data_IF_982516601935
#
_entry.id   IF_982516601935
#
_cell.length_a   1.000
_cell.length_b   1.000
_cell.length_c   1.000
_cell.angle_alpha   90.00
_cell.angle_beta   90.00
_cell.angle_gamma   90.00
#
_symmetry.space_group_name_H-M   'P 1'
#
loop_
_entity.id
_entity.type
_entity.pdbx_description
1 polymer ?
#
# COMPACT_ATOMS: atom_id res chain seq x y z
N UNK A 1 -49.28 26.42 -38.59
CA UNK A 1 -48.14 27.91 -39.04
C UNK A 1 -46.86 27.15 -38.43
N UNK A 2 -46.24 26.45 -39.73
CA UNK A 2 -45.30 25.13 -40.12
C UNK A 2 -43.75 25.83 -39.72
N UNK A 3 -42.99 24.65 -38.94
CA UNK A 3 -41.68 24.91 -39.33
C UNK A 3 -40.82 23.34 -39.47
N UNK A 4 -40.88 22.23 -39.89
CA UNK A 4 -40.07 21.11 -40.10
C UNK A 4 -39.06 21.33 -40.15
N UNK A 5 -37.78 21.39 -39.75
CA UNK A 5 -36.80 21.16 -40.42
C UNK A 5 -36.33 19.50 -40.29
N UNK A 6 -36.53 18.74 -41.54
CA UNK A 6 -35.31 17.62 -42.08
C UNK A 6 -33.96 17.82 -41.88
N UNK A 7 -33.89 17.27 -40.89
CA UNK A 7 -32.13 17.11 -40.70
C UNK A 7 -31.63 15.50 -41.88
N UNK A 8 -30.55 15.81 -42.55
CA UNK A 8 -30.32 15.12 -43.58
C UNK A 8 -29.67 14.32 -42.84
N UNK A 9 -29.36 12.73 -42.90
CA UNK A 9 -28.60 11.63 -42.53
C UNK A 9 -27.60 11.45 -43.44
N UNK A 10 -26.32 12.13 -43.81
CA UNK A 10 -25.44 11.58 -44.65
C UNK A 10 -24.11 10.22 -44.23
N UNK A 11 -24.83 9.09 -44.88
CA UNK A 11 -24.42 7.87 -44.57
C UNK A 11 -22.91 7.78 -45.10
N UNK A 12 -22.01 7.18 -44.30
CA UNK A 12 -20.89 5.93 -44.40
C UNK A 12 -19.68 6.83 -45.40
N UNK A 13 -18.59 5.97 -44.26
CA UNK A 13 -17.00 5.30 -44.98
C UNK A 13 -16.35 4.66 -43.77
N UNK A 14 -16.72 3.56 -43.72
CA UNK A 14 -16.52 2.46 -42.67
C UNK A 14 -14.94 2.22 -43.18
N UNK A 15 -14.03 2.38 -42.43
CA UNK A 15 -12.74 2.26 -42.82
C UNK A 15 -12.24 1.10 -41.65
N UNK A 16 -11.80 -0.21 -42.18
CA UNK A 16 -11.80 -0.77 -41.66
C UNK A 16 -10.07 -1.23 -40.82
N UNK A 17 -10.16 -0.80 -39.30
CA UNK A 17 -8.81 -1.36 -38.67
C UNK A 17 -8.95 -2.87 -38.78
N UNK A 18 -7.52 -3.28 -38.63
CA UNK A 18 -7.18 -4.65 -38.67
C UNK A 18 -6.80 -4.87 -37.60
N UNK A 19 -7.32 -5.88 -36.80
CA UNK A 19 -7.53 -6.58 -35.17
C UNK A 19 -5.73 -6.67 -35.01
N UNK A 20 -5.14 -5.48 -33.75
CA UNK A 20 -3.93 -5.83 -32.92
C UNK A 20 -3.76 -7.51 -32.47
N UNK A 21 -2.82 -7.90 -33.11
CA UNK A 21 -2.21 -8.96 -32.73
C UNK A 21 -2.26 -9.13 -31.19
N UNK A 22 -2.91 -9.87 -30.61
CA UNK A 22 -3.03 -9.84 -29.60
C UNK A 22 -1.91 -11.10 -28.81
N UNK A 23 -0.65 -10.23 -28.09
CA UNK A 23 0.42 -10.65 -27.96
C UNK A 23 0.13 -10.96 -26.04
N UNK A 24 -0.13 -12.00 -26.01
CA UNK A 24 -0.54 -12.70 -24.63
C UNK A 24 0.75 -13.01 -24.13
N UNK A 25 0.65 -11.39 -22.99
CA UNK A 25 1.75 -11.78 -22.00
C UNK A 25 1.43 -12.38 -21.15
N UNK A 26 1.86 -13.27 -20.77
CA UNK A 26 1.75 -14.71 -20.15
C UNK A 26 2.91 -14.19 -18.74
N UNK A 27 2.03 -13.73 -18.05
CA UNK A 27 1.98 -13.13 -16.43
C UNK A 27 2.93 -14.48 -15.87
N UNK A 28 3.63 -14.57 -15.26
CA UNK A 28 4.64 -15.73 -14.80
C UNK A 28 3.97 -16.55 -13.79
N UNK A 29 3.57 -17.82 -13.41
CA UNK A 29 3.17 -18.59 -12.14
C UNK A 29 3.20 -18.01 -11.12
N UNK A 30 2.22 -17.90 -10.16
CA UNK A 30 1.86 -16.96 -8.58
C UNK A 30 3.20 -18.10 -8.33
N UNK A 31 4.16 -18.27 -7.08
CA UNK A 31 5.12 -18.01 -5.78
C UNK A 31 4.63 -18.03 -5.16
N UNK A 32 3.64 -18.47 -4.40
CA UNK A 32 3.35 -18.44 -2.90
C UNK A 32 4.84 -17.54 -2.41
N UNK A 33 4.82 -16.36 -1.85
CA UNK A 33 5.67 -15.10 -1.47
C UNK A 33 6.12 -15.66 -0.43
N UNK A 34 7.14 -16.81 -0.58
CA UNK A 34 8.05 -17.00 0.75
C UNK A 34 8.51 -16.06 1.41
N UNK A 35 8.24 -15.44 2.45
CA UNK A 35 8.94 -14.92 3.55
C UNK A 35 10.76 -15.03 3.23
N UNK A 36 10.71 -13.30 3.49
CA UNK A 36 11.96 -13.37 3.30
C UNK A 36 12.74 -13.87 4.01
N UNK A 37 14.36 -14.63 3.87
CA UNK A 37 14.81 -15.09 4.60
C UNK A 37 15.79 -14.35 5.95
N UNK A 38 15.47 -12.98 5.75
CA UNK A 38 16.04 -11.49 6.90
C UNK A 38 15.38 -11.65 7.83
N UNK A 39 13.68 -12.31 7.89
CA UNK A 39 13.06 -12.81 8.80
C UNK A 39 13.73 -13.36 10.29
N UNK A 40 14.77 -14.15 10.29
CA UNK A 40 15.32 -14.49 11.21
C UNK A 40 15.75 -13.62 12.15
N UNK A 41 15.56 -12.47 12.33
CA UNK A 41 15.55 -11.65 13.46
C UNK A 41 13.72 -11.18 14.22
N UNK A 42 13.43 -11.50 15.12
CA UNK A 42 11.87 -11.58 16.03
C UNK A 42 11.94 -9.84 15.37
N UNK A 43 10.79 -9.08 14.76
CA UNK A 43 10.56 -8.22 14.31
C UNK A 43 9.84 -7.60 16.09
N UNK A 44 11.04 -6.36 16.32
CA UNK A 44 10.44 -5.73 17.52
C UNK A 44 9.16 -5.34 17.48
N UNK A 45 7.91 -6.27 18.31
CA UNK A 45 6.46 -6.21 18.91
C UNK A 45 6.45 -4.91 18.97
N UNK A 46 5.63 -3.78 18.46
CA UNK A 46 4.57 -2.91 19.33
C UNK A 46 3.85 -2.82 19.85
N UNK A 47 3.02 -2.35 20.72
CA UNK A 47 1.98 -2.22 21.19
C UNK A 47 0.93 -0.86 20.03
N UNK A 48 1.54 0.38 20.08
CA UNK A 48 1.03 1.44 19.45
C UNK A 48 1.90 2.17 17.82
N UNK A 49 1.28 2.44 17.11
CA UNK A 49 2.29 3.42 16.05
C UNK A 49 2.10 4.68 16.63
N UNK A 50 3.29 5.57 16.48
CA UNK A 50 3.74 6.66 17.52
C UNK A 50 3.15 7.64 15.92
N UNK A 51 2.63 7.07 14.87
CA UNK A 51 2.20 8.35 13.53
C UNK A 51 1.16 8.57 14.21
N UNK A 52 0.30 7.73 14.74
CA UNK A 52 -1.21 8.26 15.38
C UNK A 52 -1.06 9.40 16.76
N UNK A 53 -0.01 9.54 17.22
CA UNK A 53 -0.24 9.87 18.97
C UNK A 53 -0.37 11.30 18.17
N UNK A 54 0.05 12.24 17.48
CA UNK A 54 0.06 13.27 17.02
C UNK A 54 -1.69 14.04 17.16
N UNK A 55 -2.53 13.45 16.87
CA UNK A 55 -3.45 13.72 16.20
C UNK A 55 -5.26 13.40 17.41
N UNK A 56 -4.69 13.14 18.34
CA UNK A 56 -5.72 12.68 19.05
C UNK A 56 -5.59 12.70 20.78
N UNK A 57 -5.37 14.29 21.49
CA UNK A 57 -5.96 13.99 22.54
C UNK A 57 -7.13 14.61 22.46
N UNK A 58 -7.59 13.40 22.89
CA UNK A 58 -9.43 12.74 23.56
C UNK A 58 -9.78 11.81 23.77
N UNK A 59 -9.60 11.06 24.65
CA UNK A 59 -11.02 10.18 25.63
C UNK A 59 -11.90 9.79 24.61
N UNK A 60 -11.98 8.74 24.51
CA UNK A 60 -11.85 7.17 24.27
C UNK A 60 -11.65 5.98 23.29
N UNK A 61 -10.78 5.26 23.53
CA UNK A 61 -9.94 4.95 22.36
C UNK A 61 -10.69 3.62 21.83
N UNK A 62 -10.84 4.52 20.39
CA UNK A 62 -11.50 3.42 19.62
C UNK A 62 -11.20 1.86 19.61
N UNK A 63 -11.88 1.19 18.99
CA UNK A 63 -11.34 -0.09 19.13
C UNK A 63 -10.22 -0.83 18.21
N UNK A 64 -9.41 -1.06 19.01
CA UNK A 64 -8.12 -1.51 18.93
C UNK A 64 -7.94 -2.89 17.59
N UNK A 65 -7.63 -2.43 16.26
CA UNK A 65 -7.73 -3.94 15.27
C UNK A 65 -6.32 -4.49 15.93
N UNK A 66 -6.39 -6.01 15.86
CA UNK A 66 -5.40 -6.75 16.39
C UNK A 66 -5.30 -6.83 14.90
N UNK A 67 -4.50 -7.44 14.76
CA UNK A 67 -3.77 -8.74 13.13
C UNK A 67 -4.64 -9.77 12.98
N UNK A 68 -5.30 -10.18 13.91
CA UNK A 68 -6.19 -11.30 14.04
C UNK A 68 -7.90 -10.87 13.50
N UNK A 69 -8.19 -9.68 14.12
CA UNK A 69 -9.43 -9.48 13.55
C UNK A 69 -9.59 -8.71 12.27
N UNK A 70 -8.35 -7.98 11.98
CA UNK A 70 -8.32 -7.56 10.51
C UNK A 70 -7.90 -8.82 9.70
N UNK A 71 -7.30 -9.82 9.60
CA UNK A 71 -7.51 -10.96 8.78
C UNK A 71 -8.99 -11.48 8.69
N UNK A 72 -9.70 -11.47 9.86
CA UNK A 72 -10.97 -12.15 10.01
C UNK A 72 -11.95 -10.81 9.11
N UNK A 73 -11.63 -9.59 9.24
CA UNK A 73 -12.54 -8.11 8.45
C UNK A 73 -12.05 -8.92 6.74
N UNK A 74 -10.76 -8.72 6.45
CA UNK A 74 -10.48 -9.55 4.85
C UNK A 74 -11.31 -10.65 5.05
N UNK A 75 -11.08 -11.60 5.85
CA UNK A 75 -12.00 -12.88 5.21
C UNK A 75 -13.18 -12.62 5.16
N UNK A 76 -14.12 -11.80 5.94
CA UNK A 76 -15.72 -11.39 5.17
C UNK A 76 -15.47 -10.42 4.34
N UNK A 77 -15.15 -9.73 3.63
CA UNK A 77 -14.68 -8.99 2.65
C UNK A 77 -14.52 -10.04 1.64
N UNK A 78 -13.41 -10.54 1.61
CA UNK A 78 -12.92 -12.03 0.45
C UNK A 78 -14.45 -12.61 0.36
N UNK A 79 -14.86 -13.45 1.22
CA UNK A 79 -15.88 -13.86 1.27
C UNK A 79 -17.05 -13.31 0.53
N UNK A 80 -17.87 -12.14 0.89
CA UNK A 80 -18.49 -11.45 0.40
C UNK A 80 -18.27 -11.16 -1.26
N UNK A 81 -17.19 -10.31 -1.67
CA UNK A 81 -16.83 -10.24 -2.92
C UNK A 81 -17.18 -11.80 -3.48
N UNK A 82 -16.74 -12.56 -3.40
CA UNK A 82 -16.43 -14.36 -4.17
C UNK A 82 -17.79 -14.45 -4.23
N UNK A 83 -18.83 -14.28 -3.53
CA UNK A 83 -20.07 -15.20 -3.24
C UNK A 83 -20.97 -13.56 -4.46
N UNK A 84 -20.55 -13.02 -4.85
CA UNK A 84 -20.89 -11.91 -6.03
C UNK A 84 -19.92 -11.78 -7.55
N UNK A 85 -19.14 -13.30 -7.54
CA UNK A 85 -18.18 -13.19 -8.15
C UNK A 85 -17.27 -12.11 -8.61
N UNK A 86 -17.03 -10.64 -7.35
CA UNK A 86 -16.26 -9.80 -8.21
C UNK A 86 -15.01 -9.93 -7.44
N UNK A 87 -13.99 -9.51 -8.00
CA UNK A 87 -12.62 -9.68 -7.78
C UNK A 87 -11.96 -8.29 -7.84
N UNK A 88 -11.79 -7.61 -6.06
CA UNK A 88 -11.00 -6.25 -5.64
C UNK A 88 -9.34 -6.63 -5.57
N UNK A 89 -8.55 -5.62 -6.10
CA UNK A 89 -7.47 -5.57 -5.96
C UNK A 89 -7.64 -3.89 -4.46
N UNK A 90 -6.90 -4.12 -3.67
CA UNK A 90 -6.77 -2.93 -2.75
C UNK A 90 -5.31 -2.77 -2.44
N UNK A 91 -4.80 -1.38 -1.93
CA UNK A 91 -3.98 -0.74 -1.53
C UNK A 91 -3.40 -0.66 -0.32
N UNK A 92 -3.04 -1.24 0.50
CA UNK A 92 -2.83 -1.19 1.91
C UNK A 92 -2.12 -0.23 2.21
N UNK A 93 -2.58 0.46 3.48
CA UNK A 93 -1.62 1.51 4.15
C UNK A 93 -0.41 0.93 5.15
N UNK A 94 0.41 1.96 5.31
CA UNK A 94 1.61 1.44 5.86
C UNK A 94 1.22 0.95 6.90
N UNK A 95 0.19 1.02 7.87
CA UNK A 95 0.06 0.50 9.09
C UNK A 95 -0.41 -0.95 9.18
N UNK A 96 -1.56 -0.69 8.01
CA UNK A 96 -1.57 -2.03 7.82
C UNK A 96 -1.22 -3.24 7.25
N UNK A 97 -0.01 -2.62 6.26
CA UNK A 97 1.60 -3.36 6.12
C UNK A 97 2.29 -4.15 7.82
N UNK A 98 2.11 -2.99 8.18
CA UNK A 98 3.31 -3.24 9.37
C UNK A 98 2.50 -4.44 10.36
N UNK A 99 1.19 -4.14 10.60
CA UNK A 99 0.63 -5.37 11.23
C UNK A 99 0.53 -6.46 10.48
N UNK A 100 0.16 -6.47 9.12
CA UNK A 100 -0.64 -8.07 8.23
C UNK A 100 1.08 -8.62 7.43
N UNK A 101 2.07 -8.15 7.45
CA UNK A 101 2.93 -8.64 6.68
C UNK A 101 4.46 -8.46 7.09
N UNK A 102 4.96 -7.07 8.15
CA UNK A 102 6.16 -6.95 8.73
C UNK A 102 6.43 -7.27 10.30
N UNK A 103 4.85 -7.51 10.80
CA UNK A 103 4.49 -8.31 12.58
C UNK A 103 5.39 -6.60 13.40
N UNK A 104 5.29 -5.59 13.05
CA UNK A 104 6.12 -4.69 13.74
C UNK A 104 4.79 -4.02 14.66
N UNK A 105 4.01 -4.01 14.23
CA UNK A 105 2.67 -2.88 15.81
C UNK A 105 1.50 -4.28 15.63
N UNK A 106 1.50 -4.73 17.43
CA UNK A 106 0.06 -5.41 17.17
C UNK A 106 -1.40 -4.91 16.73
N UNK A 107 -1.51 -3.73 17.09
CA UNK A 107 -3.27 -3.33 17.30
C UNK A 107 -2.68 -1.73 16.31
N UNK A 108 -3.44 -1.56 15.23
CA UNK A 108 -3.71 -0.04 15.20
C UNK A 108 -5.16 0.46 15.48
N UNK A 109 -5.53 1.69 15.08
CA UNK A 109 -6.59 2.37 15.25
C UNK A 109 -7.43 2.82 13.79
N UNK A 110 -6.36 2.51 12.85
CA UNK A 110 -6.38 3.30 11.34
C UNK A 110 -6.40 1.83 10.61
N UNK A 111 -6.96 1.73 9.71
CA UNK A 111 -6.87 1.24 8.57
C UNK A 111 -7.55 1.45 7.63
N UNK A 112 -6.66 1.77 6.32
CA UNK A 112 -7.07 2.66 5.41
C UNK A 112 -6.37 2.35 4.40
N UNK A 113 -7.09 2.42 2.98
CA UNK A 113 -6.67 1.60 2.05
C UNK A 113 -7.07 2.58 0.25
N UNK A 114 -6.29 2.64 -0.58
CA UNK A 114 -6.68 2.97 -1.34
C UNK A 114 -6.74 2.13 -3.06
N UNK A 115 -7.53 2.33 -4.23
CA UNK A 115 -7.09 1.81 -5.23
C UNK A 115 -7.93 3.17 -6.33
N UNK A 116 -7.38 3.53 -7.19
CA UNK A 116 -7.69 4.87 -7.67
C UNK A 116 -7.99 4.46 -8.90
N UNK A 117 -7.64 3.45 -9.70
CA UNK A 117 -8.15 2.67 -10.73
C UNK A 117 -9.26 1.68 -10.65
N UNK A 118 -10.23 1.81 -9.05
CA UNK A 118 -11.36 0.71 -9.11
C UNK A 118 -12.47 1.86 -9.85
N UNK A 119 -13.14 1.00 -10.23
CA UNK A 119 -14.66 0.83 -10.86
C UNK A 119 -15.77 1.61 -10.11
N UNK A 120 -16.19 2.62 -10.19
CA UNK A 120 -17.29 2.54 -8.99
C UNK A 120 -18.00 2.08 -8.93
N UNK A 121 -18.97 0.71 -9.49
CA UNK A 121 -19.75 -0.02 -9.13
C UNK A 121 -18.99 -0.86 -8.54
N UNK A 122 -17.77 -1.39 -8.56
CA UNK A 122 -16.79 -2.27 -7.92
C UNK A 122 -16.47 -1.66 -6.34
N UNK A 123 -16.62 -0.32 -6.28
CA UNK A 123 -16.24 0.32 -5.27
C UNK A 123 -17.65 0.22 -4.14
N UNK A 124 -18.27 0.82 -4.83
CA UNK A 124 -20.21 0.30 -4.02
C UNK A 124 -20.23 -1.16 -3.51
N UNK A 125 -19.37 -2.05 -4.33
CA UNK A 125 -19.51 -3.33 -3.76
C UNK A 125 -18.70 -3.86 -2.81
N UNK A 126 -17.34 -2.90 -2.69
CA UNK A 126 -16.15 -2.87 -2.11
C UNK A 126 -16.93 -2.42 -0.58
N UNK A 127 -17.34 -1.06 -0.45
CA UNK A 127 -18.16 -0.61 0.68
C UNK A 127 -19.11 -1.29 1.14
N UNK A 128 -19.95 -2.36 0.69
CA UNK A 128 -21.18 -3.12 1.11
C UNK A 128 -20.45 -4.31 1.76
N UNK A 129 -19.72 -4.78 1.47
CA UNK A 129 -18.37 -6.24 1.91
C UNK A 129 -17.58 -4.97 3.10
N UNK A 130 -17.32 -4.48 2.88
CA UNK A 130 -17.11 -3.49 4.27
C UNK A 130 -17.95 -3.50 5.53
N UNK A 131 -19.02 -2.95 5.25
CA UNK A 131 -20.16 -2.64 6.30
C UNK A 131 -20.40 -3.76 6.78
N UNK A 132 -20.48 -4.87 5.66
CA UNK A 132 -20.54 -6.33 6.80
C UNK A 132 -19.41 -6.88 7.29
N UNK A 133 -18.27 -6.80 7.03
CA UNK A 133 -17.42 -7.08 8.42
C UNK A 133 -17.09 -6.11 9.70
N UNK A 134 -17.85 -5.14 9.14
CA UNK A 134 -17.79 -4.10 10.67
C UNK A 134 -19.05 -4.93 11.40
N UNK A 135 -20.19 -5.12 11.02
CA UNK A 135 -21.29 -5.60 11.62
C UNK A 135 -21.34 -6.86 11.70
N UNK A 136 -20.67 -8.15 11.27
CA UNK A 136 -20.15 -9.32 11.67
C UNK A 136 -19.07 -9.55 12.96
N UNK A 137 -18.28 -7.62 12.93
CA UNK A 137 -17.11 -8.01 13.69
C UNK A 137 -17.34 -7.24 15.35
N UNK A 138 -18.48 -6.98 14.83
CA UNK A 138 -19.60 -5.63 15.82
C UNK A 138 -18.46 -4.37 16.45
N UNK A 139 -17.51 -4.00 15.26
CA UNK A 139 -16.85 -3.17 15.25
C UNK A 139 -17.90 -1.95 14.96
N UNK A 140 -17.27 -0.42 15.81
CA UNK A 140 -17.85 0.18 15.47
C UNK A 140 -17.47 1.53 14.42
N UNK A 141 -17.97 2.35 13.92
CA UNK A 141 -18.01 2.44 12.50
C UNK A 141 -16.69 3.25 13.14
N UNK A 142 -15.14 2.82 12.65
CA UNK A 142 -14.06 2.98 12.74
C UNK A 142 -13.04 3.81 11.68
N UNK A 143 -14.08 4.56 11.06
CA UNK A 143 -13.23 4.69 9.53
C UNK A 143 -12.14 3.38 8.91
N UNK A 144 -12.79 2.00 8.76
CA UNK A 144 -12.46 0.97 8.26
C UNK A 144 -12.85 1.16 6.58
N UNK A 145 -11.19 1.34 5.80
CA UNK A 145 -11.22 1.72 4.69
C UNK A 145 -11.78 3.42 4.36
N UNK A 146 -10.59 4.07 5.34
CA UNK A 146 -11.14 5.92 4.88
C UNK A 146 -10.00 5.98 3.50
N UNK A 147 -10.18 6.63 2.55
CA UNK A 147 -9.20 6.95 1.31
C UNK A 147 -8.14 7.65 1.68
N UNK A 148 -6.96 7.66 1.89
CA UNK A 148 -5.80 8.59 2.40
C UNK A 148 -5.86 10.06 0.99
N UNK A 149 -5.96 11.12 1.96
CA UNK A 149 -5.73 12.33 1.28
C UNK A 149 -4.73 12.81 0.24
N UNK A 150 -4.80 11.83 -0.50
CA UNK A 150 -3.81 11.73 -2.30
C UNK A 150 -4.60 12.60 -3.10
N UNK A 151 -3.73 13.67 -3.48
CA UNK A 151 -4.18 14.21 -5.50
C UNK A 151 -4.73 12.64 -6.31
N UNK A 152 -5.68 13.39 -7.03
CA UNK A 152 -5.82 12.10 -8.13
C UNK A 152 -5.04 11.82 -8.54
N UNK A 153 -3.77 12.60 -9.39
CA UNK A 153 -2.64 12.05 -9.82
C UNK A 153 -1.85 11.43 -9.22
N UNK A 154 -1.40 11.82 -7.72
CA UNK A 154 -0.53 10.48 -7.04
C UNK A 154 -1.10 9.70 -6.32
N UNK A 155 -2.79 9.14 -5.65
CA UNK A 155 -3.22 8.14 -6.18
C UNK A 155 -3.11 6.95 -6.75
N UNK A 156 -3.31 7.47 -8.34
CA UNK A 156 -3.18 6.59 -9.61
C UNK A 156 -1.60 6.26 -9.93
N UNK A 157 -0.71 7.17 -9.53
CA UNK A 157 1.14 7.03 -9.79
C UNK A 157 1.05 5.60 -8.44
N UNK A 158 0.34 5.96 -7.36
CA UNK A 158 0.90 4.88 -5.99
C UNK A 158 0.28 3.62 -6.51
N UNK A 159 -1.34 3.76 -6.72
CA UNK A 159 -1.74 2.27 -7.27
C UNK A 159 -1.13 1.92 -8.37
N UNK A 160 -0.48 2.50 -9.12
CA UNK A 160 -0.07 2.19 -10.72
C UNK A 160 1.45 1.19 -10.41
N UNK A 161 2.00 1.51 -9.44
CA UNK A 161 3.53 1.37 -9.11
C UNK A 161 3.04 0.10 -7.38
N UNK A 162 2.04 0.01 -7.39
CA UNK A 162 1.74 -0.86 -6.46
C UNK A 162 1.57 -2.09 -7.02
N UNK A 163 0.47 -2.22 -8.10
CA UNK A 163 0.29 -3.62 -9.07
C UNK A 163 1.88 -3.44 -9.62
N UNK A 164 2.23 -2.99 -10.25
CA UNK A 164 3.88 -3.24 -10.74
C UNK A 164 4.42 -3.85 -9.67
N UNK A 165 4.50 -3.67 -8.72
CA UNK A 165 5.40 -4.10 -7.42
C UNK A 165 4.87 -5.40 -7.08
N UNK A 166 3.51 -5.95 -7.23
CA UNK A 166 2.95 -6.61 -7.02
C UNK A 166 3.66 -7.40 -5.62
N UNK A 167 3.45 -6.78 -4.63
CA UNK A 167 3.81 -7.48 -3.52
C UNK A 167 2.59 -7.48 -2.43
N UNK A 168 2.48 -8.71 -2.88
CA UNK A 168 0.48 -9.27 -1.97
C UNK A 168 0.99 -9.45 -0.54
N UNK A 169 0.29 -9.06 -0.04
CA UNK A 169 0.43 -8.79 1.79
C UNK A 169 -1.00 -9.98 2.32
N UNK A 170 -2.05 -10.20 1.65
CA UNK A 170 -3.21 -10.68 1.91
C UNK A 170 -3.74 -11.64 0.35
N UNK A 171 -4.17 -12.26 0.41
CA UNK A 171 -5.22 -12.73 -0.76
C UNK A 171 -6.16 -13.76 -0.86
N UNK A 172 -7.56 -13.67 -0.46
CA UNK A 172 -8.78 -14.86 -0.28
C UNK A 172 -9.59 -14.93 -1.26
N UNK A 173 -10.84 -15.03 -1.81
CA UNK A 173 -11.64 -15.28 -2.51
C UNK A 173 -11.28 -13.94 -3.25
N UNK A 174 -12.66 -13.22 -3.68
CA UNK A 174 -12.73 -12.14 -4.38
C UNK A 174 -11.59 -10.93 -3.92
N UNK A 175 -10.91 -10.67 -2.68
CA UNK A 175 -9.83 -9.86 -2.44
C UNK A 175 -8.71 -10.11 -2.31
N UNK A 176 -7.62 -9.45 -2.83
CA UNK A 176 -6.38 -8.99 -3.17
C UNK A 176 -5.82 -8.24 -2.32
N UNK A 177 -4.88 -7.85 -1.19
CA UNK A 177 -4.70 -6.64 -0.76
C UNK A 177 -2.82 -6.52 -0.71
N UNK A 178 -2.19 -5.71 -1.96
CA UNK A 178 -1.12 -5.15 -1.89
C UNK A 178 -0.42 -4.21 -0.83
N UNK A 179 0.76 -4.37 -0.58
CA UNK A 179 1.79 -3.13 -0.15
C UNK A 179 1.65 -1.87 -1.00
N UNK A 180 1.69 -1.06 -0.41
CA UNK A 180 2.21 0.37 -1.43
C UNK A 180 3.45 0.00 -1.70
N UNK A 181 4.07 0.63 -2.88
CA UNK A 181 5.32 0.91 -3.01
C UNK A 181 6.25 1.10 -2.08
N UNK A 182 7.18 0.18 -2.08
CA UNK A 182 8.22 0.11 -0.87
C UNK A 182 9.02 1.33 -0.58
N UNK A 183 9.40 2.16 -1.93
CA UNK A 183 9.89 2.92 -1.84
C UNK A 183 9.32 4.24 -1.62
N UNK A 184 7.93 4.20 -1.75
CA UNK A 184 7.03 4.86 -0.94
C UNK A 184 7.41 5.28 0.24
N UNK A 185 6.60 4.32 1.09
CA UNK A 185 6.44 3.49 2.41
C UNK A 185 8.24 4.55 3.12
N UNK A 186 9.16 3.81 2.55
CA UNK A 186 10.30 3.98 3.25
C UNK A 186 10.65 5.65 3.05
N UNK A 187 10.25 5.97 1.61
CA UNK A 187 10.43 7.41 1.84
C UNK A 187 9.53 8.20 3.05
N UNK A 188 8.51 7.90 3.02
CA UNK A 188 7.39 8.11 4.15
C UNK A 188 7.65 8.08 5.51
N UNK A 189 8.59 7.17 6.29
CA UNK A 189 9.31 6.98 7.22
C UNK A 189 10.30 7.73 7.72
N UNK A 190 11.22 7.75 6.80
CA UNK A 190 12.41 8.48 6.56
C UNK A 190 11.73 10.44 7.23
N UNK A 191 10.63 10.78 6.00
CA UNK A 191 10.10 12.38 6.35
C UNK A 191 9.57 12.10 7.98
N UNK A 192 8.94 11.24 8.37
CA UNK A 192 8.40 11.15 9.41
C UNK A 192 9.24 11.34 10.35
N UNK A 193 10.39 10.86 10.88
CA UNK A 193 11.43 10.29 11.42
C UNK A 193 12.29 11.68 11.55
N UNK A 194 12.40 12.54 10.13
CA UNK A 194 12.71 14.05 10.00
C UNK A 194 12.01 15.20 10.60
N UNK A 195 11.11 14.76 10.95
CA UNK A 195 9.83 15.80 11.53
C UNK A 195 9.79 15.37 12.89
N UNK A 196 9.63 14.80 13.65
CA UNK A 196 9.59 13.99 14.47
C UNK A 196 11.38 13.99 15.43
N UNK A 197 11.00 15.58 16.54
CA UNK A 197 12.25 15.85 17.03
C UNK A 197 13.02 14.76 17.92
N UNK A 198 12.51 13.68 18.08
CA UNK A 198 12.20 12.74 19.41
C UNK A 198 12.73 11.36 17.99
N UNK A 199 13.78 10.86 17.79
CA UNK A 199 14.46 10.02 16.99
C UNK A 199 13.94 8.75 17.84
N UNK A 200 13.29 7.58 17.86
CA UNK A 200 13.46 6.33 18.42
C UNK A 200 13.79 5.42 17.65
N UNK A 201 14.55 4.39 18.37
CA UNK A 201 15.22 3.66 17.69
C UNK A 201 14.53 2.48 17.01
N UNK A 202 13.25 2.50 17.00
CA UNK A 202 12.22 1.76 16.35
C UNK A 202 11.96 2.81 15.42
N UNK A 203 11.83 3.75 15.05
CA UNK A 203 11.07 4.11 14.04
C UNK A 203 12.21 3.73 12.97
N UNK A 204 13.94 3.74 12.99
CA UNK A 204 14.75 3.73 12.58
C UNK A 204 14.59 1.72 11.70
N UNK A 205 14.47 1.27 13.11
CA UNK A 205 13.94 0.24 12.80
C UNK A 205 12.72 -0.44 11.34
N UNK A 206 11.67 0.44 11.64
CA UNK A 206 10.66 0.41 10.49
C UNK A 206 11.03 0.94 9.28
N UNK A 207 12.15 2.19 9.47
CA UNK A 207 12.63 2.08 7.65
C UNK A 207 13.74 1.69 7.50
N UNK A 208 14.33 0.39 8.23
CA UNK A 208 15.31 -0.80 7.25
C UNK A 208 14.07 -1.96 7.15
N UNK A 209 13.02 -1.75 7.49
CA UNK A 209 12.83 -3.22 7.21
C UNK A 209 11.52 -3.01 5.81
N UNK A 210 11.35 -1.78 5.05
CA UNK A 210 11.00 -1.36 4.42
C UNK A 210 11.92 -1.64 3.53
N UNK A 211 13.33 -1.23 3.40
CA UNK A 211 14.73 -1.00 2.77
C UNK A 211 14.97 -2.51 2.36
N UNK A 212 14.98 -3.10 3.36
CA UNK A 212 15.07 -4.75 3.07
C UNK A 212 14.01 -5.44 2.40
N UNK A 213 12.74 -5.05 2.39
CA UNK A 213 11.14 -5.41 1.28
C UNK A 213 11.97 -4.93 0.19
N UNK A 214 11.53 -3.70 0.11
CA UNK A 214 12.69 -3.11 -1.25
C UNK A 214 14.10 -3.88 -1.91
N UNK A 215 14.66 -3.87 -1.24
CA UNK A 215 15.88 -4.89 -1.94
C UNK A 215 15.91 -6.42 -1.74
N UNK A 216 15.25 -6.76 -0.99
CA UNK A 216 14.62 -8.26 -1.38
C UNK A 216 13.67 -8.66 -2.65
N UNK A 217 12.73 -7.66 -3.10
CA UNK A 217 11.78 -7.73 -3.75
C UNK A 217 12.23 -7.60 -5.39
N UNK A 218 13.55 -6.49 -5.55
CA UNK A 218 14.36 -5.87 -6.18
C UNK A 218 15.29 -6.98 -6.90
N UNK A 219 15.83 -7.97 -6.06
CA UNK A 219 16.94 -8.98 -6.23
C UNK A 219 18.77 -8.10 -6.14
N UNK A 220 18.43 -7.07 -5.49
CA UNK A 220 19.93 -5.78 -5.35
C UNK A 220 20.24 -6.33 -3.56
N UNK A 221 21.38 -5.88 -3.39
CA UNK A 221 21.83 -5.67 -2.46
C UNK A 221 22.10 -4.59 -1.73
N UNK A 222 22.29 -3.26 -2.90
CA UNK A 222 22.35 -1.90 -2.26
C UNK A 222 21.48 -1.26 -3.58
N UNK A 223 21.17 0.27 -3.14
CA UNK A 223 20.43 1.06 -3.68
C UNK A 223 21.13 2.60 -3.42
N UNK A 224 22.02 2.96 -4.94
CA UNK A 224 22.16 3.74 -5.08
C UNK A 224 21.61 5.41 -4.48
N UNK A 225 22.29 6.34 -3.48
CA UNK A 225 21.61 7.15 -3.04
C UNK A 225 20.73 8.19 -4.03
N UNK A 226 21.68 8.12 -5.56
CA UNK A 226 20.48 9.21 -6.63
C UNK A 226 19.08 8.98 -7.10
N UNK A 227 18.96 7.29 -6.71
CA UNK A 227 17.75 6.62 -6.78
C UNK A 227 16.47 6.91 -5.43
N UNK A 228 17.27 6.71 -4.32
CA UNK A 228 16.30 7.27 -2.99
C UNK A 228 16.19 8.56 -3.49
N UNK A 229 17.11 9.44 -4.10
CA UNK A 229 16.71 10.96 -4.09
C UNK A 229 15.83 11.29 -5.31
N UNK A 230 15.57 10.41 -6.29
CA UNK A 230 14.57 10.61 -7.35
C UNK A 230 13.22 9.78 -6.33
N UNK A 231 13.29 9.01 -5.57
CA UNK A 231 12.38 8.55 -5.06
C UNK A 231 11.32 9.74 -4.20
N UNK A 232 11.90 10.29 -3.22
CA UNK A 232 11.67 11.65 -2.68
C UNK A 232 11.33 12.40 -3.50
N UNK A 233 11.97 13.55 -5.06
CA UNK A 233 11.58 13.81 -5.35
C UNK A 233 10.16 13.14 -6.31
N UNK A 234 9.93 12.32 -6.80
CA UNK A 234 8.60 11.30 -7.32
C UNK A 234 7.30 11.73 -6.52
N UNK A 235 7.64 11.40 -5.19
CA UNK A 235 6.52 11.86 -4.11
C UNK A 235 6.29 12.88 -3.55
N UNK A 236 6.85 13.70 -3.63
CA UNK A 236 6.86 15.52 -2.95
C UNK A 236 6.86 15.51 -1.76
N UNK A 237 8.58 14.48 -1.31
CA UNK A 237 8.52 14.04 0.02
C UNK A 237 9.65 15.15 0.17
N UNK A 238 10.01 15.70 1.25
CA UNK A 238 12.01 16.23 1.53
C UNK A 238 12.76 15.49 2.27
N UNK A 239 14.07 15.33 1.48
CA UNK A 239 15.24 14.09 1.91
C UNK A 239 15.68 14.60 2.76
N UNK A 240 16.23 13.95 4.17
CA UNK A 240 16.64 14.24 5.19
C UNK A 240 17.97 13.09 4.70
N UNK A 241 19.19 13.78 4.25
CA UNK A 241 20.43 13.01 3.67
C UNK A 241 21.06 12.15 6.03
N UNK A 242 21.29 12.78 6.50
CA UNK A 242 21.72 12.87 8.20
C UNK A 242 20.63 11.15 8.22
N UNK A 243 19.41 11.22 7.92
CA UNK A 243 18.69 10.51 8.42
C UNK A 243 18.71 9.19 7.80
N UNK A 244 19.05 9.17 6.14
CA UNK A 244 19.34 7.83 5.86
C UNK A 244 21.51 7.53 5.90
N UNK A 245 21.89 8.28 6.61
CA UNK A 245 22.96 8.01 7.22
C UNK A 245 22.95 6.99 8.19
N UNK A 246 22.01 7.44 9.20
CA UNK A 246 21.14 6.50 10.51
C UNK A 246 20.60 5.33 10.12
N UNK A 247 19.88 5.16 9.07
CA UNK A 247 19.09 3.87 8.58
C UNK A 247 20.52 3.14 7.59
N UNK A 248 21.22 3.66 7.28
CA UNK A 248 22.21 3.06 6.40
C UNK A 248 23.01 2.28 7.67
N UNK A 249 23.57 3.02 8.46
CA UNK A 249 24.45 2.45 9.70
C UNK A 249 23.95 1.04 10.67
N UNK A 250 22.64 1.60 10.49
CA UNK A 250 21.63 0.44 11.62
C UNK A 250 21.39 -0.81 10.71
N UNK A 251 21.53 -0.58 9.13
CA UNK A 251 21.34 -1.64 8.73
C UNK A 251 22.76 -2.70 8.57
N UNK A 252 24.19 -2.06 8.64
CA UNK A 252 25.01 -2.02 8.41
C UNK A 252 25.59 -2.53 9.96
N UNK A 253 24.67 -2.62 10.74
CA UNK A 253 25.25 -3.15 12.07
C UNK A 253 24.62 -4.72 12.22
N UNK A 254 23.33 -4.43 10.85
CA UNK A 254 22.19 -5.77 11.37
C UNK A 254 22.77 -6.45 10.25
N UNK A 255 23.12 -6.44 9.50
CA UNK A 255 23.35 -7.12 8.31
C UNK A 255 24.72 -7.28 8.04
N UNK A 256 25.68 -6.61 8.19
CA UNK A 256 27.27 -6.11 8.34
C UNK A 256 27.45 -5.86 6.37
N UNK A 257 26.60 -5.03 6.18
CA UNK A 257 26.85 -4.33 4.64
C UNK A 257 25.95 -3.10 4.68
N UNK A 258 26.71 -2.36 3.69
CA UNK A 258 25.78 -0.91 3.80
C UNK A 258 24.30 -1.34 2.42
N UNK A 259 23.18 -0.79 2.96
CA UNK A 259 21.82 -0.65 2.06
C UNK A 259 21.74 0.31 0.91
N UNK A 260 22.69 1.53 1.49
CA UNK A 260 22.50 2.96 0.66
C UNK A 260 23.92 3.00 0.08
N UNK A 261 24.26 3.16 -1.15
CA UNK A 261 25.45 4.00 -1.23
C UNK A 261 25.43 5.13 -1.64
N UNK A 262 26.22 5.77 -1.08
CA UNK A 262 26.57 7.22 -1.11
C UNK A 262 27.37 7.64 -2.11
N UNK A 263 28.25 6.85 -2.63
CA UNK A 263 29.00 7.09 -3.81
C UNK A 263 28.06 7.81 -4.57
N UNK A 264 29.12 8.91 -5.37
CA UNK A 264 28.16 9.68 -6.62
C UNK A 264 28.56 8.93 -7.61
#
# INVERSE_FOLDING_TARGET
MGSTFSSTVNPQTSQSCPPPDSERETLPPYTSARLPPYSLLPPSRRSISRRNTSAATNTRGPPRLSKRKLLDAFRIIADYLSQRNVNITIIASTDVVDIVHLDIFDTTDEVTFFNYRLASDAAVVLSDAVHEAVKQLGLQDTGFLLDPCFSQEMGRRLTDKAILQNAIIYRHGGLTVMAPPWSYIFCRQVEFIAQEHTRVTQDLDDALEYLKEYLWLKHIQTVPYSKIRQWFRSFDSHLSRHILEDVNKRYRSTVGRNAIDFRR
#
